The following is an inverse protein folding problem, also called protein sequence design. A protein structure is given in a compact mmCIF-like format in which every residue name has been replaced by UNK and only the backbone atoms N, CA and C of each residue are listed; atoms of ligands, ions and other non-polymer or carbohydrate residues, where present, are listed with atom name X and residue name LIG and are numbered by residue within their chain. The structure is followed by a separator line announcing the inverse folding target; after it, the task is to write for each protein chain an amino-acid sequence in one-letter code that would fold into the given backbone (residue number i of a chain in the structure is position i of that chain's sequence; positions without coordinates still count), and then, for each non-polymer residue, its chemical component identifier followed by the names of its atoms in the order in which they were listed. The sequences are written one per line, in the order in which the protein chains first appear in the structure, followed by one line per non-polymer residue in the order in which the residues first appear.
data_IF_687811634830
#
_entry.id   IF_687811634830
#
_cell.length_a   1.000
_cell.length_b   1.000
_cell.length_c   1.000
_cell.angle_alpha   90.00
_cell.angle_beta   90.00
_cell.angle_gamma   90.00
#
_symmetry.space_group_name_H-M   'P 1'
#
loop_
_entity.id
_entity.type
_entity.pdbx_description
1 polymer ?
#
# COMPACT_ATOMS: atom_id res chain seq x y z
N UNK A 1 16.80 -2.27 -12.48
CA UNK A 1 16.08 -1.28 -11.60
C UNK A 1 15.01 -0.85 -13.20
N UNK A 2 13.62 -0.36 -12.63
CA UNK A 2 13.13 0.59 -13.99
C UNK A 2 13.29 1.59 -13.66
N UNK A 3 13.20 2.73 -15.04
CA UNK A 3 13.40 3.45 -15.25
C UNK A 3 12.59 4.80 -14.13
N UNK A 4 11.55 4.99 -14.06
CA UNK A 4 10.62 5.56 -12.71
C UNK A 4 11.30 5.55 -11.79
N UNK A 5 11.35 4.45 -10.97
CA UNK A 5 12.28 3.81 -9.56
C UNK A 5 13.56 4.62 -9.67
N UNK A 6 14.45 4.58 -10.96
CA UNK A 6 15.61 5.24 -10.69
C UNK A 6 15.08 7.16 -11.11
N UNK A 7 14.30 7.42 -11.58
CA UNK A 7 13.96 9.22 -11.68
C UNK A 7 13.12 9.62 -10.29
N UNK A 8 12.41 8.55 -9.59
CA UNK A 8 12.12 8.74 -8.20
C UNK A 8 13.18 9.03 -7.37
N UNK A 9 14.03 8.04 -7.48
CA UNK A 9 15.40 7.75 -5.92
C UNK A 9 16.30 9.08 -6.20
N UNK A 10 16.42 9.45 -7.86
CA UNK A 10 17.11 10.95 -8.07
C UNK A 10 16.26 11.98 -7.54
N UNK A 11 15.35 12.49 -7.11
CA UNK A 11 14.36 12.98 -6.62
C UNK A 11 13.49 13.67 -7.67
N UNK A 12 12.84 12.71 -8.12
CA UNK A 12 12.09 13.36 -9.06
C UNK A 12 10.84 12.67 -8.34
N UNK A 13 9.39 13.50 -9.01
CA UNK A 13 8.03 13.36 -8.17
C UNK A 13 7.34 11.89 -9.35
N UNK A 14 6.91 11.02 -8.14
CA UNK A 14 6.06 10.52 -8.79
C UNK A 14 4.46 10.45 -8.10
N UNK A 15 3.81 10.84 -8.69
CA UNK A 15 2.21 10.79 -8.33
C UNK A 15 1.43 9.17 -8.78
N UNK A 16 0.69 8.50 -7.82
CA UNK A 16 0.01 7.52 -7.96
C UNK A 16 -1.57 7.79 -7.99
N UNK A 17 -2.16 7.45 -8.33
CA UNK A 17 -3.95 7.49 -8.40
C UNK A 17 -4.18 6.20 -9.33
N UNK A 18 -5.37 5.22 -7.41
CA UNK A 18 -6.00 3.87 -7.72
C UNK A 18 -4.92 3.19 -8.32
N UNK A 19 -4.88 2.01 -9.20
CA UNK A 19 -3.96 1.31 -9.77
C UNK A 19 -2.11 2.11 -9.63
N UNK A 20 -2.48 3.35 -10.13
CA UNK A 20 -0.56 3.55 -9.99
C UNK A 20 -0.20 4.16 -8.35
N UNK A 21 -1.28 3.87 -7.77
CA UNK A 21 -0.66 3.99 -6.06
C UNK A 21 -0.39 2.63 -6.09
N UNK A 22 -1.00 1.96 -6.31
CA UNK A 22 -0.18 0.03 -6.09
C UNK A 22 0.80 -0.03 -6.77
N UNK A 23 0.95 0.83 -8.20
CA UNK A 23 2.30 0.54 -8.72
C UNK A 23 3.65 0.88 -7.89
N UNK A 24 3.59 2.12 -7.25
CA UNK A 24 4.25 2.05 -6.86
C UNK A 24 5.20 1.81 -5.43
N UNK A 25 4.30 0.82 -4.66
CA UNK A 25 4.44 -0.05 -3.93
C UNK A 25 5.49 -1.38 -3.98
N UNK A 26 5.58 -2.46 -3.04
CA UNK A 26 6.79 -3.93 -3.54
C UNK A 26 5.52 -4.82 -4.43
N UNK A 27 4.33 -4.59 -4.69
CA UNK A 27 3.60 -5.81 -5.16
C UNK A 27 2.13 -5.08 -5.90
N UNK A 28 2.00 -5.76 -6.84
CA UNK A 28 0.43 -5.69 -7.36
C UNK A 28 -0.41 -6.34 -6.46
N UNK A 29 0.08 -7.26 -5.80
CA UNK A 29 -1.27 -8.27 -4.81
C UNK A 29 -2.56 -7.60 -4.40
N UNK A 30 -2.67 -6.81 -3.91
CA UNK A 30 -3.71 -5.78 -3.63
C UNK A 30 -4.65 -5.18 -4.38
N UNK A 31 -4.00 -5.28 -5.74
CA UNK A 31 -5.47 -5.35 -7.28
C UNK A 31 -5.94 -6.32 -7.85
N UNK A 32 -5.84 -7.76 -7.17
CA UNK A 32 -6.46 -9.03 -7.26
C UNK A 32 -7.77 -8.91 -6.56
N UNK A 33 -7.86 -8.17 -5.62
CA UNK A 33 -9.33 -7.77 -4.98
C UNK A 33 -10.52 -6.93 -6.14
N UNK A 34 -9.93 -6.24 -7.05
CA UNK A 34 -10.82 -5.68 -7.87
C UNK A 34 -11.33 -6.19 -9.03
N UNK A 35 -10.61 -8.12 -9.14
CA UNK A 35 -11.05 -8.88 -9.74
C UNK A 35 -11.51 -10.23 -9.60
N UNK A 36 -11.93 -9.99 -8.03
CA UNK A 36 -12.76 -10.96 -7.27
C UNK A 36 -11.62 -12.40 -6.89
N UNK A 37 -10.40 -11.77 -6.30
CA UNK A 37 -9.04 -12.60 -6.54
C UNK A 37 -8.83 -13.00 -5.28
N UNK A 38 -8.36 -13.15 -4.43
CA UNK A 38 -7.09 -13.66 -3.16
C UNK A 38 -6.30 -12.99 -3.65
N UNK A 39 -5.66 -11.66 -3.03
CA UNK A 39 -4.08 -11.32 -2.89
C UNK A 39 -2.79 -12.21 -2.68
N UNK A 40 -3.03 -12.70 -1.84
CA UNK A 40 -2.06 -14.04 -1.47
C UNK A 40 -1.20 -14.09 -2.96
N UNK A 41 -2.33 -14.84 -3.88
CA UNK A 41 -1.86 -15.53 -5.08
C UNK A 41 -1.23 -15.02 -5.61
N UNK A 42 -0.88 -13.19 -5.51
CA UNK A 42 -0.66 -12.20 -6.42
C UNK A 42 1.19 -11.66 -5.78
N UNK A 43 1.35 -12.29 -4.85
CA UNK A 43 2.55 -11.95 -3.74
C UNK A 43 3.87 -11.88 -4.68
N UNK A 44 4.05 -12.49 -5.70
CA UNK A 44 4.97 -12.58 -6.82
C UNK A 44 4.92 -11.84 -7.99
N UNK A 45 3.78 -10.73 -8.06
CA UNK A 45 3.71 -9.94 -9.22
C UNK A 45 4.54 -8.43 -8.57
N UNK A 46 6.16 -8.35 -8.99
CA UNK A 46 6.35 -6.99 -8.24
C UNK A 46 5.96 -6.07 -9.00
N UNK A 47 6.63 -4.70 -8.26
CA UNK A 47 5.65 -3.37 -8.71
C UNK A 47 7.42 -2.49 -8.46
N UNK A 48 7.60 -1.31 -8.57
CA UNK A 48 8.72 -0.39 -7.88
C UNK A 48 9.04 -0.28 -6.69
N UNK A 49 8.44 -1.19 -5.93
CA UNK A 49 9.08 -0.98 -4.43
C UNK A 49 9.91 0.12 -4.14
N UNK A 50 9.07 1.38 -4.11
CA UNK A 50 9.07 2.24 -3.66
C UNK A 50 8.97 2.85 -2.17
N UNK A 51 8.39 1.97 -1.39
CA UNK A 51 8.09 1.73 -0.09
C UNK A 51 7.80 0.84 1.14
N UNK A 52 7.91 0.82 2.17
CA UNK A 52 7.96 -0.90 2.59
C UNK A 52 6.49 -1.11 3.41
N UNK A 53 5.41 -0.89 2.53
CA UNK A 53 4.62 -1.05 2.81
C UNK A 53 3.56 -0.94 1.21
N UNK A 54 2.40 -1.77 1.56
CA UNK A 54 1.41 -2.44 0.24
C UNK A 54 0.14 -1.30 0.68
N UNK A 55 -0.50 -0.68 -0.63
CA UNK A 55 -1.46 0.30 -0.74
C UNK A 55 -2.76 -0.40 -1.07
N UNK A 56 -4.01 0.31 -0.68
CA UNK A 56 -4.68 -0.47 -1.65
C UNK A 56 -6.28 0.96 -1.28
N UNK A 57 -6.40 1.15 -2.43
CA UNK A 57 -7.34 2.61 -3.39
C UNK A 57 -9.02 1.43 -2.97
N UNK A 58 -10.11 2.92 -2.91
CA UNK A 58 -11.00 2.41 -3.36
C UNK A 58 -11.56 1.87 -1.65
N UNK A 59 -10.94 1.66 -0.63
CA UNK A 59 -11.72 0.75 0.41
C UNK A 59 -12.92 0.74 0.50
N UNK A 60 -13.54 2.36 0.36
CA UNK A 60 -15.75 2.24 0.76
C UNK A 60 -16.28 1.76 -0.65
N UNK A 61 -15.33 1.32 -1.72
CA UNK A 61 -16.23 0.68 -2.85
C UNK A 61 -16.88 -0.37 -2.90
N UNK A 62 -16.37 -1.71 -1.62
CA UNK A 62 -17.18 -2.70 -1.66
C UNK A 62 -16.38 -3.16 0.11
N UNK A 63 -18.12 -3.12 0.53
CA UNK A 63 -17.42 -3.32 1.96
C UNK A 63 -17.23 -4.90 2.51
N UNK A 64 -16.96 -5.38 1.32
CA UNK A 64 -16.28 -6.74 0.91
C UNK A 64 -14.74 -6.63 1.31
N UNK A 65 -14.10 -5.25 1.10
CA UNK A 65 -12.95 -5.26 1.10
C UNK A 65 -12.30 -5.44 2.20
N UNK A 66 -12.80 -4.55 3.07
CA UNK A 66 -11.95 -4.64 4.50
C UNK A 66 -11.69 -6.11 5.19
N UNK A 67 -12.60 -6.90 5.11
CA UNK A 67 -12.49 -8.27 5.18
C UNK A 67 -11.19 -9.12 4.65
N UNK A 68 -11.52 -8.90 3.21
CA UNK A 68 -10.33 -9.66 2.80
C UNK A 68 -9.03 -8.55 2.83
N UNK A 69 -8.93 -7.83 2.91
CA UNK A 69 -7.37 -7.09 3.66
C UNK A 69 -6.80 -7.85 4.57
N UNK A 70 -7.88 -7.86 5.84
CA UNK A 70 -7.67 -8.92 7.00
C UNK A 70 -7.26 -9.60 6.82
N UNK A 71 -7.88 -10.62 6.47
CA UNK A 71 -7.40 -11.88 6.26
C UNK A 71 -6.05 -11.81 4.93
N UNK A 72 -5.94 -11.18 4.22
CA UNK A 72 -4.68 -11.36 3.29
C UNK A 72 -3.58 -10.83 4.48
N UNK A 73 -3.38 -9.85 4.82
CA UNK A 73 -2.64 -9.37 5.76
C UNK A 73 -2.28 -9.93 7.20
N UNK A 74 -2.64 -11.45 7.04
CA UNK A 74 -1.77 -12.43 7.95
C UNK A 74 -0.80 -13.34 7.09
N UNK A 75 -0.75 -13.00 5.75
CA UNK A 75 -0.22 -13.43 4.56
C UNK A 75 1.25 -12.86 4.20
N UNK A 76 0.82 -11.35 4.54
CA UNK A 76 1.90 -10.52 4.02
C UNK A 76 2.74 -10.40 5.45
N UNK A 77 4.38 -9.67 5.43
CA UNK A 77 4.72 -8.92 6.46
C UNK A 77 4.81 -8.01 6.66
N UNK A 78 4.30 -6.96 5.71
CA UNK A 78 4.00 -5.68 4.92
C UNK A 78 2.91 -5.12 5.54
N UNK A 79 2.81 -4.10 6.47
CA UNK A 79 1.10 -3.32 6.85
C UNK A 79 0.53 -2.75 5.45
N UNK A 80 -0.51 -3.03 5.34
CA UNK A 80 -1.41 -2.83 4.24
C UNK A 80 -1.86 -1.01 4.73
N UNK A 81 -2.06 0.07 3.68
CA UNK A 81 -2.13 1.28 4.16
C UNK A 81 -3.66 1.28 3.02
N UNK A 82 -4.57 0.84 3.74
CA UNK A 82 -6.10 1.45 2.51
C UNK A 82 -6.66 2.59 2.92
N UNK A 83 -6.96 3.11 1.75
CA UNK A 83 -7.76 4.53 1.46
C UNK A 83 -8.80 4.44 1.30
N UNK A 84 -10.08 4.86 1.77
CA UNK A 84 -11.47 5.38 0.98
C UNK A 84 -10.76 6.38 -0.41
N UNK A 85 -12.01 6.83 -1.06
CA UNK A 85 -11.78 7.80 -2.08
C UNK A 85 -11.60 9.09 -1.50
N UNK A 86 -10.61 9.93 -1.71
CA UNK A 86 -10.66 10.97 -1.35
C UNK A 86 -9.18 11.21 -0.12
N UNK A 87 -9.04 9.91 0.34
CA UNK A 87 -8.25 9.57 0.86
C UNK A 87 -6.57 9.58 0.55
N UNK A 88 -5.44 9.46 0.83
CA UNK A 88 -4.38 9.35 0.43
C UNK A 88 -3.34 9.44 1.27
N UNK A 89 -1.69 9.72 0.97
CA UNK A 89 -0.18 9.41 1.42
C UNK A 89 0.26 10.63 0.03
N UNK A 90 1.53 11.31 1.45
CA UNK A 90 2.48 12.03 0.35
C UNK A 90 3.32 11.23 1.57
N UNK A 91 4.59 10.73 0.77
CA UNK A 91 5.77 10.27 1.27
C UNK A 91 7.17 11.41 0.77
N UNK A 92 7.82 11.86 1.94
CA UNK A 92 8.64 12.91 1.38
C UNK A 92 10.01 12.81 2.36
N UNK A 93 11.02 12.95 1.78
CA UNK A 93 11.72 12.92 2.83
C UNK A 93 12.40 11.24 4.06
N UNK A 94 11.53 10.58 3.48
CA UNK A 94 11.32 9.05 4.48
C UNK A 94 9.50 9.31 5.16
N UNK A 95 8.90 10.65 5.41
CA UNK A 95 7.86 10.73 6.50
C UNK A 95 6.70 9.94 5.39
N UNK A 96 6.20 9.30 5.73
CA UNK A 96 4.30 9.19 5.39
C UNK A 96 4.02 10.59 6.04
N UNK A 97 3.11 11.27 5.15
CA UNK A 97 1.97 12.09 5.78
C UNK A 97 0.27 11.48 5.34
N UNK A 98 -0.26 11.27 5.84
CA UNK A 98 -1.34 10.65 5.87
C UNK A 98 -2.88 12.09 5.60
N UNK A 99 -3.53 11.97 4.44
CA UNK A 99 -4.31 12.90 3.66
C UNK A 99 -5.68 12.03 3.88
N UNK A 100 -6.35 12.78 4.75
CA UNK A 100 -8.15 11.68 5.17
C UNK A 100 -7.30 10.78 6.33
N UNK A 101 -8.43 9.71 6.49
CA UNK A 101 -8.09 9.07 7.14
C UNK A 101 -8.21 7.24 6.79
N UNK A 102 -7.05 7.27 6.62
CA UNK A 102 -6.38 5.46 5.66
C UNK A 102 -6.29 4.88 7.19
N UNK A 103 -6.63 3.74 6.40
CA UNK A 103 -6.50 2.42 7.55
C UNK A 103 -5.16 1.72 7.68
N UNK A 104 -4.44 1.60 8.56
CA UNK A 104 -3.80 0.11 8.84
C UNK A 104 -4.02 -0.90 9.11
N UNK A 105 -3.53 -1.73 8.23
CA UNK A 105 -3.98 -2.89 8.47
C UNK A 105 -2.68 -3.93 8.40
N UNK A 106 -2.67 -4.31 9.50
CA UNK A 106 -1.58 -5.67 9.27
C UNK A 106 -1.54 -7.36 10.60
N UNK A 107 -1.62 -8.25 10.14
CA UNK A 107 -1.55 -9.28 11.10
C UNK A 107 -2.71 -9.38 11.65
N UNK A 108 -4.26 -9.43 10.63
CA UNK A 108 -5.58 -9.51 11.16
C UNK A 108 -6.00 -8.24 12.21
N UNK A 109 -5.30 -7.58 12.36
CA UNK A 109 -5.96 -6.00 13.03
C UNK A 109 -6.23 -4.89 12.19
N UNK A 110 -6.83 -4.02 12.23
CA UNK A 110 -7.16 -2.50 11.98
C UNK A 110 -6.95 -1.39 12.44
N UNK A 111 -6.24 -0.10 12.16
CA UNK A 111 -6.50 0.77 13.02
C UNK A 111 -6.54 2.31 12.18
N UNK A 112 -6.48 3.32 12.44
CA UNK A 112 -6.13 4.24 11.51
C UNK A 112 -4.32 4.16 11.61
N UNK A 113 -3.95 4.92 10.11
CA UNK A 113 -2.91 5.20 9.90
C UNK A 113 -2.61 6.76 10.56
N UNK A 114 -1.23 6.69 10.86
CA UNK A 114 -1.14 8.33 11.38
C UNK A 114 0.20 8.71 10.40
N UNK A 115 0.65 10.01 11.04
CA UNK A 115 1.52 10.53 10.30
C UNK A 115 3.07 9.63 10.88
N UNK A 116 4.01 9.08 10.11
CA UNK A 116 4.80 8.17 10.39
C UNK A 116 6.44 8.17 9.95
N UNK A 117 8.06 8.01 10.20
CA UNK A 117 8.73 7.75 9.39
C UNK A 117 8.52 6.06 8.86
N UNK A 118 9.25 6.41 7.54
CA UNK A 118 8.83 4.85 6.72
C UNK A 118 9.67 4.23 7.48
N UNK A 119 10.65 4.38 7.93
CA UNK A 119 11.53 3.78 9.39
C UNK A 119 11.47 2.91 10.24
N UNK A 120 10.41 3.61 10.92
CA UNK A 120 9.53 2.53 11.60
C UNK A 120 8.96 1.59 11.52
N UNK A 121 8.83 1.44 9.90
CA UNK A 121 7.96 -0.13 9.33
C UNK A 121 9.39 -1.05 9.44
N UNK A 122 9.17 -1.74 10.03
CA UNK A 122 9.91 -2.87 10.39
C UNK A 122 9.13 -4.02 10.20
N UNK A 123 9.95 -4.61 8.50
CA UNK A 123 10.00 -5.60 8.06
C UNK A 123 11.28 -6.47 8.48
N UNK A 124 11.27 -7.34 9.63
CA UNK A 124 12.16 -8.32 9.59
C UNK A 124 12.15 -9.47 8.75
N UNK A 125 13.38 -9.67 7.94
CA UNK A 125 13.62 -10.23 6.75
C UNK A 125 13.94 -11.79 7.31
#
# INVERSE_FOLDING_TARGET
MSRLRTWAENGGVLIGTSAGAIILTPTIATDALFQGKPPENCMNETALDLVPFEFFPHLNADAAFLPALLRYSQHTLRPIIACNDGDGLAVTNGDIECIGQPLWVKNGNVRLACNMRLSSIEIYR
#
